data_IF_365978068254
#
_entry.id   IF_365978068254
#
_cell.length_a   1.000
_cell.length_b   1.000
_cell.length_c   1.000
_cell.angle_alpha   90.00
_cell.angle_beta   90.00
_cell.angle_gamma   90.00
#
_symmetry.space_group_name_H-M   'P 1'
#
loop_
_entity.id
_entity.type
_entity.pdbx_description
1 polymer ?
#
# COMPACT_ATOMS: atom_id res chain seq x y z
N UNK A 1 25.91 16.92 43.01
CA UNK A 1 26.04 16.12 41.74
C UNK A 1 25.89 16.28 40.73
N UNK A 2 24.46 16.83 39.91
CA UNK A 2 24.73 17.62 38.67
C UNK A 2 25.81 18.67 38.16
N UNK A 3 26.55 19.18 38.69
CA UNK A 3 27.71 20.31 38.26
C UNK A 3 29.02 18.89 38.08
N UNK A 4 28.85 18.00 38.68
CA UNK A 4 30.09 16.71 38.06
C UNK A 4 29.75 16.20 36.80
N UNK A 5 28.97 16.42 36.66
CA UNK A 5 28.12 15.59 35.20
C UNK A 5 27.86 16.24 34.42
N UNK A 6 27.81 17.92 34.49
CA UNK A 6 28.23 19.25 33.22
C UNK A 6 29.64 19.56 33.18
N UNK A 7 30.33 19.52 34.33
CA UNK A 7 31.81 19.56 34.11
C UNK A 7 32.22 18.29 32.79
N UNK A 8 31.81 17.14 33.11
CA UNK A 8 33.08 16.03 32.92
C UNK A 8 32.12 15.89 30.86
N UNK A 9 30.65 16.40 31.04
CA UNK A 9 30.33 16.64 29.93
C UNK A 9 30.96 17.65 28.49
N UNK A 10 31.39 18.94 29.54
CA UNK A 10 31.71 20.09 29.27
C UNK A 10 33.39 20.08 29.02
N UNK A 11 33.97 19.05 29.81
CA UNK A 11 35.72 18.94 29.56
C UNK A 11 35.79 18.01 28.45
N UNK A 12 34.94 17.02 28.10
CA UNK A 12 35.31 15.49 27.44
C UNK A 12 34.12 15.90 26.23
N UNK A 13 33.58 17.07 25.63
CA UNK A 13 32.58 17.20 24.82
C UNK A 13 33.00 16.49 23.50
N UNK A 14 34.26 16.55 22.90
CA UNK A 14 34.47 15.75 21.39
C UNK A 14 34.41 14.08 22.12
N UNK A 15 34.86 13.78 22.88
CA UNK A 15 34.87 12.41 22.84
C UNK A 15 33.48 11.77 23.80
N UNK A 16 32.63 12.69 24.15
CA UNK A 16 31.39 12.29 24.11
C UNK A 16 30.54 12.02 23.04
N UNK A 17 31.06 13.30 22.14
CA UNK A 17 30.11 13.22 20.80
C UNK A 17 30.74 11.90 19.78
N UNK A 18 31.59 11.57 19.76
CA UNK A 18 32.55 10.13 19.25
C UNK A 18 31.66 9.31 19.83
N UNK A 19 31.56 9.23 21.36
CA UNK A 19 31.11 8.12 21.99
C UNK A 19 29.49 7.75 21.31
N UNK A 20 28.98 8.77 20.92
CA UNK A 20 27.69 8.97 20.25
C UNK A 20 27.26 8.49 19.27
N UNK A 21 28.47 8.94 18.36
CA UNK A 21 29.10 8.85 16.75
C UNK A 21 28.91 7.29 16.96
N UNK A 22 29.53 6.43 17.57
CA UNK A 22 30.15 5.04 17.84
C UNK A 22 28.84 4.43 17.84
N UNK A 23 28.17 5.12 18.76
CA UNK A 23 26.71 4.29 19.19
C UNK A 23 25.59 3.94 18.54
N UNK A 24 25.31 5.36 17.35
CA UNK A 24 24.99 5.14 16.40
C UNK A 24 25.31 4.40 15.46
N UNK A 25 26.27 4.28 14.80
CA UNK A 25 27.09 3.71 13.89
C UNK A 25 26.65 2.26 14.40
N UNK A 26 27.16 2.08 15.27
CA UNK A 26 26.88 0.65 15.60
C UNK A 26 25.31 -0.02 15.76
N UNK A 27 24.20 0.73 16.13
CA UNK A 27 23.24 1.19 16.30
C UNK A 27 22.30 1.08 14.89
N UNK A 28 22.71 1.56 13.64
CA UNK A 28 22.94 1.46 12.42
C UNK A 28 23.19 -0.33 11.82
N UNK A 29 24.36 -0.27 12.34
CA UNK A 29 25.04 -1.81 11.48
C UNK A 29 23.98 -2.58 12.34
N UNK A 30 23.89 -2.50 13.48
CA UNK A 30 22.99 -3.81 13.98
C UNK A 30 21.58 -3.67 13.65
N UNK A 31 21.20 -3.09 12.87
CA UNK A 31 19.50 -2.81 12.93
C UNK A 31 19.09 -3.71 11.45
N UNK A 32 18.57 -4.51 11.39
CA UNK A 32 17.82 -5.13 10.63
C UNK A 32 17.25 -4.40 9.54
N UNK A 33 17.08 -4.90 8.51
CA UNK A 33 16.42 -3.98 7.39
C UNK A 33 15.35 -3.87 7.94
N UNK A 34 14.46 -2.50 7.93
CA UNK A 34 13.02 -2.50 8.22
C UNK A 34 12.29 -3.27 7.67
N UNK A 35 12.32 -4.01 6.70
CA UNK A 35 11.28 -4.87 5.72
C UNK A 35 11.72 -6.29 6.29
N UNK A 36 12.62 -6.59 7.11
CA UNK A 36 12.61 -8.03 7.48
C UNK A 36 11.79 -7.88 9.13
N UNK A 37 11.63 -6.59 9.35
CA UNK A 37 10.98 -6.81 11.07
C UNK A 37 9.24 -6.42 10.77
N UNK A 38 8.81 -5.56 9.60
CA UNK A 38 7.87 -4.67 9.42
C UNK A 38 7.16 -5.76 9.13
N UNK A 39 6.32 -7.04 9.42
CA UNK A 39 5.41 -7.78 8.91
C UNK A 39 4.05 -6.77 8.72
N UNK A 40 4.15 -6.34 7.56
CA UNK A 40 3.15 -5.80 6.63
C UNK A 40 2.09 -6.87 5.93
N UNK A 41 1.12 -7.29 7.04
CA UNK A 41 -0.03 -8.51 6.51
C UNK A 41 -0.81 -8.86 7.05
N UNK A 42 -2.08 -8.86 7.19
CA UNK A 42 -3.30 -9.76 7.55
C UNK A 42 -2.76 -11.40 8.31
N UNK A 43 -1.79 -11.80 6.98
CA UNK A 43 -1.26 -13.04 7.36
C UNK A 43 -0.11 -13.25 8.19
N UNK A 44 0.38 -12.39 8.61
CA UNK A 44 1.87 -12.49 8.79
C UNK A 44 1.92 -12.93 10.21
N UNK A 45 0.46 -12.67 11.29
CA UNK A 45 0.78 -13.49 12.52
C UNK A 45 0.28 -14.49 12.63
N UNK A 46 -0.36 -15.40 11.43
CA UNK A 46 -0.35 -16.41 11.43
C UNK A 46 0.94 -17.17 11.43
N UNK A 47 1.15 -18.95 12.45
CA UNK A 47 2.04 -19.64 12.47
C UNK A 47 2.30 -20.09 11.00
N UNK A 48 3.43 -20.88 10.56
CA UNK A 48 3.98 -20.93 8.81
C UNK A 48 3.16 -22.20 8.54
N UNK A 49 2.32 -23.39 9.78
CA UNK A 49 2.05 -23.94 9.05
C UNK A 49 0.22 -23.88 8.70
N UNK A 50 -0.06 -22.45 9.01
CA UNK A 50 -1.75 -22.16 8.92
C UNK A 50 -1.63 -22.19 7.40
N UNK A 51 -3.05 -23.04 7.26
CA UNK A 51 -3.50 -23.08 6.12
C UNK A 51 -3.46 -22.47 5.30
N UNK A 52 -4.17 -20.65 5.93
CA UNK A 52 -4.64 -19.38 5.33
C UNK A 52 -3.20 -19.09 4.80
N UNK A 53 -1.54 -19.37 4.71
CA UNK A 53 -0.61 -19.23 4.57
C UNK A 53 -0.09 -20.08 3.54
N UNK A 54 -0.34 -21.09 3.41
CA UNK A 54 -0.45 -22.15 2.30
C UNK A 54 -1.00 -22.04 1.31
N UNK A 55 -2.24 -21.16 1.53
CA UNK A 55 -3.38 -20.77 0.10
C UNK A 55 -2.70 -19.61 -0.24
N UNK A 56 -2.49 -18.94 0.56
CA UNK A 56 -1.84 -17.43 0.06
C UNK A 56 -0.51 -17.55 -1.03
N UNK A 57 0.50 -18.90 -0.46
CA UNK A 57 1.62 -18.99 -1.30
C UNK A 57 0.66 -19.55 -2.54
N UNK A 58 -0.03 -20.58 -2.67
CA UNK A 58 -0.63 -21.78 -3.60
C UNK A 58 -1.35 -20.53 -4.53
N UNK A 59 -2.00 -19.46 -4.04
CA UNK A 59 -2.72 -18.06 -5.16
C UNK A 59 -1.64 -17.36 -5.35
N UNK A 60 -0.40 -17.07 -4.80
CA UNK A 60 0.79 -16.13 -5.62
C UNK A 60 1.53 -17.09 -6.83
N UNK A 61 1.51 -18.45 -6.49
CA UNK A 61 1.89 -19.21 -7.73
C UNK A 61 1.16 -19.40 -8.67
N UNK A 62 -0.21 -19.71 -8.48
CA UNK A 62 -0.87 -19.53 -9.78
C UNK A 62 -1.71 -18.26 -10.62
N UNK A 63 -1.48 -17.47 -9.60
CA UNK A 63 -2.00 -15.93 -10.73
C UNK A 63 -0.83 -15.26 -10.11
N UNK A 64 0.50 -15.35 -10.90
CA UNK A 64 1.39 -14.42 -10.52
C UNK A 64 1.34 -12.90 -10.92
N UNK A 65 0.37 -12.73 -12.28
CA UNK A 65 0.22 -11.78 -12.37
C UNK A 65 -1.22 -10.90 -12.25
N UNK A 66 -2.25 -11.62 -11.21
CA UNK A 66 -3.69 -11.20 -10.78
C UNK A 66 -3.21 -10.80 -9.72
N UNK A 67 -2.59 -9.03 -9.12
CA UNK A 67 -2.61 -9.22 -7.71
C UNK A 67 -4.26 -8.41 -7.17
N UNK A 68 -4.56 -9.54 -6.18
CA UNK A 68 -5.54 -9.16 -5.45
C UNK A 68 -6.45 -7.89 -5.45
N UNK A 69 -7.61 -7.38 -6.87
CA UNK A 69 -7.56 -6.14 -7.12
C UNK A 69 -8.29 -5.57 -5.95
N UNK A 70 -7.92 -4.88 -4.83
CA UNK A 70 -8.31 -4.28 -3.76
C UNK A 70 -9.01 -3.01 -4.87
N UNK A 71 -10.38 -3.09 -4.13
CA UNK A 71 -11.64 -2.40 -4.30
C UNK A 71 -11.85 -1.64 -3.55
N UNK A 72 -11.96 0.29 -3.83
CA UNK A 72 -11.98 1.51 -2.98
C UNK A 72 -13.19 1.66 -3.54
N UNK A 73 -14.56 1.51 -1.92
CA UNK A 73 -15.42 2.36 -2.21
C UNK A 73 -15.65 3.58 -1.52
N UNK A 74 -15.75 4.71 -2.02
CA UNK A 74 -16.17 6.26 -1.38
C UNK A 74 -17.57 6.74 -1.30
N UNK A 75 -17.76 6.94 -0.55
CA UNK A 75 -19.23 7.74 -0.02
C UNK A 75 -19.28 8.73 0.65
N UNK A 76 -19.46 10.03 -0.04
CA UNK A 76 -19.20 11.28 0.36
C UNK A 76 -21.07 12.10 0.38
N UNK A 77 -20.84 12.53 1.42
CA UNK A 77 -21.95 13.81 2.00
C UNK A 77 -21.47 15.12 2.48
N UNK A 78 -22.79 16.13 2.15
CA UNK A 78 -22.38 16.89 2.48
C UNK A 78 -23.65 17.80 3.48
N UNK A 79 -22.94 18.17 4.81
CA UNK A 79 -23.50 18.34 5.95
C UNK A 79 -23.94 19.51 5.50
N UNK A 80 -23.42 20.87 5.02
CA UNK A 80 -24.25 21.93 5.19
C UNK A 80 -25.09 22.39 4.72
N UNK A 81 -26.01 21.64 4.00
CA UNK A 81 -27.64 22.03 3.47
C UNK A 81 -28.47 23.27 3.74
N UNK A 82 -27.41 23.84 4.40
CA UNK A 82 -28.57 25.28 5.11
C UNK A 82 -28.66 26.26 3.95
N UNK A 83 -28.20 26.28 2.84
CA UNK A 83 -28.65 27.47 1.98
C UNK A 83 -29.29 26.63 0.64
N UNK A 84 -29.79 26.75 0.09
CA UNK A 84 -30.89 26.93 -0.76
C UNK A 84 -30.37 25.21 -1.76
N UNK A 85 -29.22 24.80 -2.23
CA UNK A 85 -28.95 24.00 -2.31
C UNK A 85 -29.12 22.90 -1.45
N UNK A 86 -29.62 21.91 -1.43
CA UNK A 86 -29.64 20.72 -0.62
C UNK A 86 -28.97 19.57 -1.52
N UNK A 87 -27.86 18.72 -0.53
CA UNK A 87 -27.19 17.58 -1.33
C UNK A 87 -26.02 18.18 -2.11
N UNK A 88 -25.09 17.50 -2.49
CA UNK A 88 -24.01 17.38 -3.83
C UNK A 88 -24.15 18.45 -4.65
N UNK A 89 -23.37 19.35 -4.68
CA UNK A 89 -23.69 20.35 -5.39
C UNK A 89 -22.72 19.85 -6.68
N UNK A 90 -23.10 20.46 -8.36
CA UNK A 90 -22.53 20.09 -9.17
C UNK A 90 -20.72 20.28 -9.10
N UNK A 91 -20.37 20.90 -8.43
CA UNK A 91 -18.83 21.44 -8.19
C UNK A 91 -18.34 20.33 -7.52
N UNK A 92 -18.95 19.54 -6.46
CA UNK A 92 -18.53 18.24 -6.02
C UNK A 92 -18.31 17.34 -6.59
N UNK A 93 -19.61 16.89 -7.17
CA UNK A 93 -19.58 15.86 -8.41
C UNK A 93 -18.32 16.09 -9.25
N UNK A 94 -18.03 17.56 -9.65
CA UNK A 94 -16.39 17.23 -10.98
C UNK A 94 -15.32 17.28 -10.33
N UNK A 95 -14.93 18.02 -8.48
CA UNK A 95 -14.30 17.26 -7.80
C UNK A 95 -13.84 15.97 -7.70
N UNK A 96 -15.18 15.44 -7.59
CA UNK A 96 -14.93 13.88 -7.00
C UNK A 96 -14.28 13.15 -8.59
N UNK A 97 -15.07 13.34 -9.46
CA UNK A 97 -14.27 12.73 -11.17
C UNK A 97 -13.29 12.88 -11.25
N UNK A 98 -12.95 14.36 -11.30
CA UNK A 98 -11.80 14.91 -12.18
C UNK A 98 -10.53 14.83 -11.21
N UNK A 99 -10.47 14.89 -10.04
CA UNK A 99 -9.58 14.80 -8.82
C UNK A 99 -9.44 14.29 -8.36
N UNK A 100 -10.68 13.83 -7.43
CA UNK A 100 -10.30 12.70 -6.35
C UNK A 100 -10.34 11.26 -6.77
N UNK A 101 -11.03 10.71 -8.24
CA UNK A 101 -11.04 9.56 -8.21
C UNK A 101 -9.98 9.35 -9.31
N UNK A 102 -9.44 10.19 -10.07
CA UNK A 102 -8.20 10.65 -10.88
C UNK A 102 -6.98 10.36 -9.95
N UNK A 103 -6.81 11.05 -8.83
CA UNK A 103 -6.11 10.98 -8.14
C UNK A 103 -5.71 9.77 -7.09
N UNK A 104 -6.73 9.13 -6.97
CA UNK A 104 -6.19 7.62 -6.18
C UNK A 104 -6.13 6.54 -6.92
N UNK A 105 -6.99 6.36 -8.26
CA UNK A 105 -6.37 5.47 -9.25
C UNK A 105 -4.49 5.60 -9.66
N UNK A 106 -3.95 6.99 -9.76
CA UNK A 106 -2.76 7.47 -9.93
C UNK A 106 -1.88 6.77 -8.96
N UNK A 107 -2.51 6.82 -7.71
CA UNK A 107 -1.33 6.52 -6.07
C UNK A 107 -1.46 4.70 -6.17
N UNK A 108 -3.08 3.98 -6.52
CA UNK A 108 -2.83 2.67 -6.38
C UNK A 108 -3.16 2.11 -7.39
N UNK A 109 -2.85 2.30 -8.68
CA UNK A 109 -2.53 1.67 -9.77
C UNK A 109 -3.95 0.99 -10.22
N UNK A 110 -5.09 0.86 -9.11
CA UNK A 110 -5.82 0.15 -9.99
C UNK A 110 -6.46 0.46 -11.11
N UNK A 111 -7.34 -0.51 -11.98
CA UNK A 111 -7.76 -0.44 -13.21
C UNK A 111 -9.06 0.69 -13.07
N UNK A 112 -9.28 1.71 -13.79
CA UNK A 112 -11.03 2.02 -13.63
C UNK A 112 -11.55 1.44 -14.21
N UNK A 113 -13.01 1.48 -13.71
CA UNK A 113 -14.31 0.56 -14.31
C UNK A 113 -14.47 0.19 -15.97
N UNK A 114 -13.79 1.42 -16.29
CA UNK A 114 -13.57 1.00 -18.17
C UNK A 114 -12.80 0.73 -18.52
N UNK A 115 -11.58 0.62 -18.10
CA UNK A 115 -10.48 -0.54 -18.49
C UNK A 115 -10.40 -2.01 -17.48
N UNK A 116 -11.13 -1.99 -16.68
CA UNK A 116 -11.95 -3.52 -16.39
C UNK A 116 -12.34 -4.24 -17.11
N UNK A 117 -13.85 -3.30 -17.54
CA UNK A 117 -14.40 -3.80 -18.39
C UNK A 117 -13.93 -3.77 -20.43
N UNK A 118 -12.68 -3.06 -20.64
CA UNK A 118 -12.16 -3.55 -21.89
C UNK A 118 -11.33 -4.60 -21.58
N UNK A 119 -10.38 -4.73 -20.71
CA UNK A 119 -9.70 -6.21 -19.92
C UNK A 119 -10.62 -7.18 -19.89
N UNK A 120 -11.90 -7.30 -19.50
CA UNK A 120 -12.63 -8.40 -19.51
C UNK A 120 -13.36 -9.20 -20.73
N UNK A 121 -13.20 -7.85 -21.96
CA UNK A 121 -13.59 -7.80 -22.67
C UNK A 121 -12.85 -8.55 -23.93
N UNK A 122 -11.54 -8.38 -23.36
CA UNK A 122 -10.22 -8.78 -24.37
C UNK A 122 -9.82 -10.22 -23.86
N UNK A 123 -10.07 -10.61 -22.73
CA UNK A 123 -10.16 -12.06 -21.82
C UNK A 123 -10.90 -13.02 -22.75
N UNK A 124 -12.38 -12.47 -22.84
CA UNK A 124 -13.57 -13.32 -23.24
C UNK A 124 -12.85 -13.40 -24.54
N UNK A 125 -12.78 -12.53 -25.56
CA UNK A 125 -12.16 -12.51 -27.27
C UNK A 125 -10.78 -13.61 -27.13
N UNK A 126 -9.93 -13.45 -26.20
CA UNK A 126 -8.56 -14.13 -26.56
C UNK A 126 -9.29 -15.87 -26.16
N UNK A 127 -9.91 -16.01 -25.22
CA UNK A 127 -10.52 -17.35 -24.95
C UNK A 127 -11.32 -18.12 -25.96
N UNK A 128 -11.94 -17.13 -26.38
CA UNK A 128 -12.59 -17.59 -27.60
C UNK A 128 -12.23 -18.16 -28.82
N UNK A 129 -11.10 -17.51 -29.42
CA UNK A 129 -9.93 -17.52 -30.36
C UNK A 129 -9.11 -18.75 -29.63
N UNK A 130 -8.75 -19.33 -28.69
CA UNK A 130 -8.02 -20.20 -28.31
C UNK A 130 -8.98 -21.37 -28.39
N UNK A 131 -10.30 -21.26 -28.25
CA UNK A 131 -11.10 -22.60 -28.22
C UNK A 131 -11.64 -22.93 -29.69
N UNK A 132 -11.42 -21.91 -30.68
CA UNK A 132 -11.43 -22.07 -32.15
C UNK A 132 -10.99 -22.86 -32.72
N UNK A 133 -9.49 -22.60 -32.20
CA UNK A 133 -7.87 -23.33 -32.90
C UNK A 133 -7.63 -24.49 -32.19
N UNK A 134 -8.33 -24.36 -31.12
CA UNK A 134 -8.48 -26.06 -30.47
C UNK A 134 -9.21 -27.15 -30.86
N UNK A 135 -10.16 -26.47 -31.69
CA UNK A 135 -11.26 -27.44 -32.33
C UNK A 135 -11.16 -27.72 -33.70
N UNK A 136 -9.68 -27.53 -34.46
CA UNK A 136 -9.53 -27.47 -36.03
C UNK A 136 -8.80 -28.84 -36.48
N UNK A 137 -8.10 -29.58 -35.29
CA UNK A 137 -7.23 -30.16 -35.17
C UNK A 137 -7.82 -31.81 -34.24
#
# INVERSE_FOLDING_TARGET
>A
MFSRLGDLAAKRSPGLAVAWLILLVISLAAAPRWEDVVQNGEFAFLPDDAQSRIAEQGFHKAFPDDPLASSIVLVVRRENAGTEQSGLTEDDRQFISERLVRELHRLTGLLTPRQQADLEAEIETAALKEALEAGEG
#
